data_IF_003849682208
#
_entry.id   IF_003849682208
#
_cell.length_a   1.000
_cell.length_b   1.000
_cell.length_c   1.000
_cell.angle_alpha   90.00
_cell.angle_beta   90.00
_cell.angle_gamma   90.00
#
_symmetry.space_group_name_H-M   'P 1'
#
loop_
_entity.id
_entity.type
_entity.pdbx_description
1 polymer ?
#
# COMPACT_ATOMS: atom_id res chain seq x y z
N UNK A 1 -57.83 -70.97 14.64
CA UNK A 1 -56.82 -70.04 15.96
C UNK A 1 -55.69 -69.44 15.96
N UNK A 2 -55.23 -68.29 15.65
CA UNK A 2 -54.03 -67.68 15.00
C UNK A 2 -53.12 -67.50 15.96
N UNK A 3 -52.06 -67.08 14.98
CA UNK A 3 -50.80 -66.21 15.79
C UNK A 3 -49.41 -66.75 15.39
N UNK A 4 -48.42 -66.77 14.82
CA UNK A 4 -47.88 -65.87 14.74
C UNK A 4 -47.21 -65.28 15.66
N UNK A 5 -45.17 -65.36 15.85
CA UNK A 5 -44.23 -64.72 15.99
C UNK A 5 -43.68 -64.07 14.99
N UNK A 6 -43.47 -63.14 14.68
CA UNK A 6 -42.30 -62.55 13.51
C UNK A 6 -41.10 -62.38 14.57
N UNK A 7 -39.83 -62.65 14.28
CA UNK A 7 -38.41 -62.27 15.12
C UNK A 7 -37.82 -61.00 14.23
N UNK A 8 -38.21 -59.86 14.64
CA UNK A 8 -37.42 -58.83 14.06
C UNK A 8 -35.77 -58.89 14.51
N UNK A 9 -35.12 -59.30 13.18
CA UNK A 9 -33.52 -58.49 13.64
C UNK A 9 -32.90 -57.34 13.14
N UNK A 10 -32.96 -56.74 14.35
CA UNK A 10 -32.65 -55.27 14.62
C UNK A 10 -31.01 -55.39 14.19
N UNK A 11 -30.79 -54.47 12.90
CA UNK A 11 -29.58 -54.43 12.68
C UNK A 11 -28.79 -53.30 13.13
N UNK A 12 -28.34 -52.54 13.88
CA UNK A 12 -27.56 -51.99 14.94
C UNK A 12 -26.26 -51.59 13.99
N UNK A 13 -26.55 -50.78 12.93
CA UNK A 13 -25.71 -50.06 12.20
C UNK A 13 -24.97 -48.76 13.03
N UNK A 14 -23.95 -49.32 13.83
CA UNK A 14 -23.28 -47.83 14.18
C UNK A 14 -22.47 -47.05 13.34
N UNK A 15 -22.89 -45.99 13.35
CA UNK A 15 -23.14 -44.69 12.81
C UNK A 15 -21.21 -44.69 13.41
N UNK A 16 -20.36 -44.35 13.26
CA UNK A 16 -18.95 -43.82 13.43
C UNK A 16 -18.94 -42.33 12.65
N UNK A 17 -19.55 -41.40 13.06
CA UNK A 17 -19.51 -40.14 12.86
C UNK A 17 -18.12 -39.63 13.83
N UNK A 18 -16.74 -40.13 12.70
CA UNK A 18 -15.63 -39.06 12.65
C UNK A 18 -16.31 -38.19 12.47
N UNK A 19 -15.94 -37.00 13.49
CA UNK A 19 -15.65 -35.84 13.57
C UNK A 19 -14.78 -35.31 13.52
N UNK A 20 -14.36 -35.29 11.52
CA UNK A 20 -12.71 -34.41 11.42
C UNK A 20 -13.28 -32.48 11.81
N UNK A 21 -13.07 -32.50 12.90
CA UNK A 21 -12.43 -31.01 13.61
C UNK A 21 -12.39 -30.24 11.88
N UNK A 22 -13.10 -29.83 11.19
CA UNK A 22 -13.10 -28.94 9.99
C UNK A 22 -12.09 -27.53 10.90
N UNK A 23 -10.68 -27.78 10.65
CA UNK A 23 -10.22 -26.48 11.15
C UNK A 23 -10.98 -25.18 10.10
N UNK A 24 -11.07 -24.01 10.51
CA UNK A 24 -12.14 -23.08 10.27
C UNK A 24 -10.34 -22.42 9.40
N UNK A 25 -10.74 -22.45 8.23
CA UNK A 25 -9.87 -21.75 7.28
C UNK A 25 -9.53 -20.09 7.91
N UNK A 26 -8.16 -20.08 7.86
CA UNK A 26 -7.16 -18.96 8.33
C UNK A 26 -8.02 -17.80 7.54
N UNK A 27 -8.66 -17.21 8.80
CA UNK A 27 -8.45 -15.40 8.35
C UNK A 27 -7.82 -14.72 7.80
N UNK A 28 -7.70 -13.71 7.07
CA UNK A 28 -6.29 -12.95 6.76
C UNK A 28 -6.92 -11.78 8.17
N UNK A 29 -5.66 -11.90 8.91
CA UNK A 29 -5.47 -10.93 9.98
C UNK A 29 -5.67 -9.72 9.46
N UNK A 30 -6.90 -8.83 10.36
CA UNK A 30 -7.15 -7.41 10.65
C UNK A 30 -6.02 -6.63 11.14
N UNK A 31 -5.40 -5.63 10.11
CA UNK A 31 -4.75 -5.27 10.92
C UNK A 31 -5.19 -4.16 11.51
N UNK A 32 -4.62 -4.03 13.10
CA UNK A 32 -4.94 -2.69 14.06
C UNK A 32 -4.50 -1.01 13.26
N UNK A 33 -5.58 -0.28 13.06
CA UNK A 33 -5.14 1.00 12.98
C UNK A 33 -3.92 1.45 13.68
N UNK A 34 -2.96 2.16 13.59
CA UNK A 34 -1.77 2.88 14.05
C UNK A 34 -2.35 3.74 15.62
N UNK A 35 -1.97 3.54 16.69
CA UNK A 35 -1.90 4.41 17.89
C UNK A 35 -1.43 5.57 18.43
N UNK A 36 -0.18 5.65 17.33
CA UNK A 36 1.17 6.74 17.76
C UNK A 36 1.84 6.97 16.25
N UNK A 37 2.17 8.37 16.11
CA UNK A 37 2.76 8.80 14.92
C UNK A 37 3.84 8.11 14.77
N UNK A 38 4.29 7.15 15.19
CA UNK A 38 5.62 6.57 15.25
C UNK A 38 5.20 4.92 14.21
N UNK A 39 4.15 4.66 14.65
CA UNK A 39 3.73 3.43 14.52
C UNK A 39 2.65 3.80 12.62
N UNK A 40 2.09 5.03 12.67
CA UNK A 40 1.64 5.50 11.65
C UNK A 40 3.16 5.74 10.19
N UNK A 41 3.88 6.42 10.81
CA UNK A 41 5.07 6.91 9.91
C UNK A 41 5.80 5.20 9.69
N UNK A 42 6.03 4.36 10.67
CA UNK A 42 6.91 3.41 10.37
C UNK A 42 6.37 2.54 8.96
N UNK A 43 4.89 2.14 9.26
CA UNK A 43 4.19 1.82 8.03
C UNK A 43 3.90 2.35 7.05
N UNK A 44 4.07 3.62 6.52
CA UNK A 44 4.20 4.26 5.77
C UNK A 44 5.23 4.35 5.00
N UNK A 45 6.66 4.68 5.94
CA UNK A 45 7.98 4.55 5.36
C UNK A 45 8.29 3.24 4.83
N UNK A 46 7.85 2.09 5.01
CA UNK A 46 8.07 0.68 4.85
C UNK A 46 7.11 0.26 3.48
N UNK A 47 6.05 0.89 3.88
CA UNK A 47 4.69 0.39 2.30
C UNK A 47 5.60 1.65 1.34
N UNK A 48 6.30 2.73 1.34
CA UNK A 48 6.66 3.70 0.37
C UNK A 48 8.16 3.11 -0.10
N UNK A 49 9.04 2.68 0.55
CA UNK A 49 10.02 1.40 0.41
C UNK A 49 9.93 0.91 -0.30
N UNK A 50 8.97 -0.21 0.21
CA UNK A 50 9.04 -1.57 -0.93
C UNK A 50 7.94 -1.02 -2.40
N UNK A 51 7.41 -0.03 -2.54
CA UNK A 51 6.35 0.38 -3.72
C UNK A 51 7.04 1.31 -4.80
N UNK A 52 8.46 1.97 -3.96
CA UNK A 52 9.54 2.62 -4.60
C UNK A 52 10.52 1.68 -4.97
N UNK A 53 10.60 0.71 -4.46
CA UNK A 53 11.52 -0.10 -4.96
C UNK A 53 11.64 -1.31 -5.87
N UNK A 54 10.06 -2.04 -5.75
CA UNK A 54 9.00 -2.64 -6.72
C UNK A 54 9.07 -1.47 -7.98
N UNK A 55 8.82 -0.30 -8.04
CA UNK A 55 8.78 0.56 -9.14
C UNK A 55 9.80 0.05 -10.21
N UNK A 56 11.38 0.96 -9.25
CA UNK A 56 12.58 0.81 -9.82
C UNK A 56 13.13 -0.35 -10.75
N UNK A 57 12.51 -1.61 -10.02
CA UNK A 57 12.73 -2.90 -10.26
C UNK A 57 12.45 -3.06 -11.83
N UNK A 58 10.87 -3.02 -11.84
CA UNK A 58 9.99 -3.05 -12.70
C UNK A 58 10.60 -2.16 -14.06
N UNK A 59 10.38 -0.92 -13.37
CA UNK A 59 10.99 -0.39 -14.74
C UNK A 59 12.29 -0.57 -15.39
N UNK A 60 13.55 -1.12 -14.72
CA UNK A 60 14.61 -1.43 -15.05
C UNK A 60 14.26 -2.37 -16.21
N UNK A 61 13.36 -3.27 -15.05
CA UNK A 61 13.73 -4.67 -16.19
C UNK A 61 13.31 -5.62 -16.76
N UNK A 62 11.97 -4.52 -16.87
CA UNK A 62 10.54 -4.99 -17.83
C UNK A 62 9.80 -3.97 -18.65
N UNK A 63 10.54 -2.51 -18.49
CA UNK A 63 10.00 -1.35 -19.58
C UNK A 63 10.94 -1.13 -20.38
N UNK A 64 10.07 -1.49 -21.91
CA UNK A 64 11.18 -1.22 -22.96
C UNK A 64 10.24 -0.12 -23.64
N UNK A 65 10.47 1.16 -23.88
CA UNK A 65 10.18 2.52 -24.24
C UNK A 65 9.64 2.00 -25.49
N UNK A 66 9.55 1.37 -26.77
CA UNK A 66 9.04 1.47 -27.81
C UNK A 66 8.24 -0.27 -27.67
N UNK A 67 8.54 -1.08 -27.03
CA UNK A 67 7.54 -2.44 -26.62
C UNK A 67 6.87 -2.56 -25.58
N UNK A 68 6.72 -1.74 -24.74
CA UNK A 68 5.80 -2.32 -23.36
C UNK A 68 4.61 -1.45 -23.63
N UNK A 69 3.46 -2.03 -23.51
CA UNK A 69 2.04 -1.64 -23.73
C UNK A 69 1.49 -0.59 -22.22
N UNK A 70 2.01 -0.87 -21.43
CA UNK A 70 1.88 -0.25 -20.14
C UNK A 70 2.77 0.25 -19.22
N UNK A 71 2.50 1.33 -19.06
CA UNK A 71 3.57 2.42 -18.23
C UNK A 71 3.72 1.73 -16.71
N UNK A 72 5.05 1.00 -15.97
CA UNK A 72 4.97 0.81 -15.21
C UNK A 72 4.71 1.17 -13.79
N UNK A 73 4.53 2.39 -13.68
CA UNK A 73 3.58 3.23 -12.65
C UNK A 73 1.90 2.57 -12.74
N UNK A 74 1.40 3.12 -13.51
CA UNK A 74 0.19 2.79 -13.90
C UNK A 74 -0.09 0.83 -13.83
N UNK A 75 0.64 0.01 -13.99
CA UNK A 75 0.69 -1.03 -13.93
C UNK A 75 0.58 -1.04 -12.12
N UNK A 76 0.95 -0.81 -11.31
CA UNK A 76 0.81 -0.74 -9.71
C UNK A 76 -0.46 0.00 -9.09
N UNK A 77 -1.32 0.60 -10.02
CA UNK A 77 -1.83 1.63 -9.32
C UNK A 77 -3.53 0.20 -9.20
N UNK A 78 -3.45 -0.89 -9.71
CA UNK A 78 -4.44 -2.16 -9.29
C UNK A 78 -3.74 -2.52 -7.92
N UNK A 79 -2.65 -2.29 -7.32
CA UNK A 79 -2.34 -2.36 -6.25
C UNK A 79 -2.82 -1.71 -5.26
N UNK A 80 -2.97 -0.87 -5.62
CA UNK A 80 -3.39 0.98 -4.51
C UNK A 80 -4.75 0.56 -4.65
N UNK A 81 -5.97 0.19 -5.24
CA UNK A 81 -6.87 -0.36 -5.26
C UNK A 81 -7.10 -1.55 -4.65
N UNK A 82 -6.61 -2.09 -4.47
CA UNK A 82 -6.53 -4.05 -3.77
C UNK A 82 -5.91 -3.52 -1.98
N UNK A 83 -5.10 -2.30 -2.03
CA UNK A 83 -4.85 -1.94 -0.42
C UNK A 83 -5.79 -0.97 -0.25
N UNK A 84 -6.15 -0.14 -0.71
CA UNK A 84 -7.80 0.47 -0.30
C UNK A 84 -9.13 -0.16 0.01
N UNK A 85 -9.59 -1.02 -1.13
CA UNK A 85 -10.19 -1.84 -0.34
C UNK A 85 -10.38 -2.70 0.70
N UNK A 86 -8.79 -3.38 1.07
CA UNK A 86 -8.65 -4.26 2.08
C UNK A 86 -7.97 -3.55 3.14
N UNK A 87 -7.52 -2.46 3.28
CA UNK A 87 -6.94 -1.84 4.76
C UNK A 87 -7.09 -0.60 4.37
N UNK A 88 -8.18 0.38 3.43
CA UNK A 88 -8.70 1.42 3.43
C UNK A 88 -6.95 2.12 3.64
N UNK A 89 -6.35 2.01 2.88
CA UNK A 89 -4.88 2.70 2.62
C UNK A 89 -4.75 3.09 1.25
N UNK A 90 -4.96 4.40 0.86
CA UNK A 90 -4.99 5.22 0.02
C UNK A 90 -3.75 5.42 -0.69
N UNK A 91 -3.42 5.25 -1.69
CA UNK A 91 -2.29 5.77 -2.78
C UNK A 91 -2.04 6.46 -3.63
N UNK A 92 -1.13 7.33 -3.80
CA UNK A 92 -1.84 8.19 -5.00
C UNK A 92 0.52 9.07 -5.48
N UNK A 93 0.01 8.23 -7.07
CA UNK A 93 1.65 9.29 -7.45
C UNK A 93 1.27 10.64 -7.46
N UNK A 94 2.58 11.46 -7.10
CA UNK A 94 2.47 12.43 -7.25
C UNK A 94 3.71 13.53 -8.14
N UNK A 95 3.25 14.46 -8.77
CA UNK A 95 4.22 15.36 -9.54
C UNK A 95 4.98 16.27 -8.68
N UNK A 96 6.31 16.18 -8.61
CA UNK A 96 6.95 16.95 -8.15
C UNK A 96 7.85 18.03 -9.46
N UNK A 97 8.96 16.94 -9.60
CA UNK A 97 9.59 18.18 -10.70
C UNK A 97 10.15 17.58 -12.31
N UNK A 98 8.82 16.94 -12.31
CA UNK A 98 8.76 16.56 -13.71
C UNK A 98 7.91 16.95 -14.79
N UNK A 99 7.36 17.02 -15.84
CA UNK A 99 6.35 17.18 -16.76
C UNK A 99 4.86 15.97 -16.28
N UNK A 100 3.97 16.77 -16.38
CA UNK A 100 2.63 16.03 -16.24
C UNK A 100 2.51 15.05 -17.16
N UNK A 101 2.47 13.96 -16.23
CA UNK A 101 2.25 12.68 -17.72
C UNK A 101 1.10 12.41 -17.80
N UNK A 102 0.51 12.47 -15.63
CA UNK A 102 -0.75 11.91 -16.19
C UNK A 102 -1.34 13.46 -15.26
N UNK A 103 -2.53 13.88 -15.65
CA UNK A 103 -3.39 14.98 -14.76
C UNK A 103 -3.47 14.41 -13.27
N UNK A 104 -4.14 13.03 -12.70
CA UNK A 104 -4.50 12.37 -11.46
C UNK A 104 -3.42 13.14 -10.54
N UNK A 105 -2.36 12.73 -11.07
CA UNK A 105 -0.95 13.05 -9.99
C UNK A 105 -0.76 14.37 -9.68
N UNK A 106 -1.12 15.19 -9.96
CA UNK A 106 -1.38 16.73 -9.54
C UNK A 106 -1.51 16.92 -8.49
N UNK A 107 -0.73 17.80 -7.59
CA UNK A 107 -0.77 18.23 -6.22
C UNK A 107 -2.68 18.74 -5.96
N UNK A 108 -3.47 18.08 -5.30
CA UNK A 108 -4.74 18.85 -5.02
C UNK A 108 -5.33 19.65 -4.11
N UNK A 109 -4.70 18.92 -2.81
CA UNK A 109 -5.16 19.15 -1.50
C UNK A 109 -4.05 19.75 -0.80
N UNK A 110 -4.22 20.69 -0.03
CA UNK A 110 -2.72 21.68 0.47
C UNK A 110 -2.07 20.62 1.37
N UNK A 111 -2.16 19.72 1.67
CA UNK A 111 -1.09 18.64 2.20
C UNK A 111 -0.17 18.69 1.02
N UNK A 112 -0.91 17.96 -0.09
CA UNK A 112 -0.25 17.44 -1.35
C UNK A 112 0.81 18.74 -2.19
N UNK A 113 0.54 19.91 -1.83
CA UNK A 113 1.22 21.11 -2.15
C UNK A 113 2.48 21.44 -1.59
N UNK A 114 2.15 21.20 -0.04
CA UNK A 114 3.42 21.30 0.99
C UNK A 114 3.84 20.19 0.87
N UNK A 115 3.60 19.05 0.58
CA UNK A 115 4.66 17.52 -0.30
C UNK A 115 5.44 17.83 -1.25
N UNK A 116 5.00 18.28 -2.24
CA UNK A 116 5.82 18.84 -3.79
C UNK A 116 6.89 19.93 -2.86
N UNK A 117 6.78 21.01 -2.46
CA UNK A 117 7.62 21.97 -1.77
C UNK A 117 8.76 21.03 -0.88
N UNK A 118 8.14 20.32 0.23
CA UNK A 118 9.34 19.92 0.70
C UNK A 118 10.12 18.92 -0.18
N UNK A 119 9.23 17.73 -1.16
CA UNK A 119 10.09 16.84 -1.76
C UNK A 119 10.85 17.58 -2.69
N UNK A 120 10.42 18.63 -3.27
CA UNK A 120 11.64 19.61 -4.75
C UNK A 120 12.66 19.93 -3.76
N UNK A 121 12.53 20.28 -2.03
CA UNK A 121 13.51 20.94 -1.13
C UNK A 121 14.66 19.35 -1.00
N UNK A 122 14.40 18.34 -1.07
CA UNK A 122 14.82 16.68 -0.93
C UNK A 122 14.84 16.83 0.28
N UNK A 123 13.93 17.05 0.84
CA UNK A 123 13.49 16.46 2.93
C UNK A 123 13.18 14.93 2.28
N UNK A 124 13.65 13.92 2.94
CA UNK A 124 13.05 12.54 3.04
C UNK A 124 11.81 12.09 3.32
N UNK A 125 10.81 12.93 3.37
CA UNK A 125 9.33 13.00 3.69
C UNK A 125 8.81 14.25 4.23
N UNK A 126 7.45 14.38 3.74
CA UNK A 126 6.78 15.18 4.40
C UNK A 126 5.48 14.51 5.04
N UNK A 127 5.29 14.27 6.42
CA UNK A 127 3.76 13.91 6.74
C UNK A 127 2.85 14.57 8.12
N UNK A 128 1.91 14.59 8.14
CA UNK A 128 1.27 14.88 9.21
C UNK A 128 -0.31 14.21 9.61
N UNK A 129 -0.62 14.62 9.94
CA UNK A 129 -2.23 14.19 11.00
C UNK A 129 -3.43 15.13 9.91
N UNK A 130 -3.95 14.57 9.10
CA UNK A 130 -5.47 15.32 8.68
C UNK A 130 -6.86 14.69 9.14
N UNK A 131 -7.29 15.22 10.27
CA UNK A 131 -8.61 14.41 10.93
C UNK A 131 -8.56 12.94 10.67
N UNK A 132 -9.27 11.92 10.41
CA UNK A 132 -8.92 11.20 11.20
C UNK A 132 -8.08 9.78 10.32
N UNK A 133 -6.99 10.49 9.67
CA UNK A 133 -6.08 9.58 8.71
C UNK A 133 -4.23 10.53 8.84
N UNK A 134 -3.85 9.51 9.06
CA UNK A 134 -2.74 9.68 9.18
C UNK A 134 -2.09 9.98 7.40
N UNK A 135 -1.29 10.78 6.81
CA UNK A 135 -0.96 11.41 5.71
C UNK A 135 0.93 11.01 5.36
N UNK A 136 1.37 10.93 4.90
CA UNK A 136 2.72 10.66 4.27
C UNK A 136 2.97 10.96 3.07
N UNK A 137 3.99 11.58 2.65
CA UNK A 137 4.60 11.80 1.20
C UNK A 137 5.92 11.57 1.16
N UNK A 138 6.71 10.47 0.25
CA UNK A 138 8.00 10.42 -0.18
C UNK A 138 8.17 10.82 -1.56
N UNK A 139 9.41 10.78 -1.68
CA UNK A 139 10.40 10.48 -2.87
C UNK A 139 10.33 9.22 -3.21
N UNK A 140 10.01 9.35 -4.78
CA UNK A 140 10.38 8.96 -5.72
C UNK A 140 11.59 9.22 -6.51
N UNK A 141 12.64 8.09 -6.60
CA UNK A 141 13.99 9.30 -7.05
C UNK A 141 13.78 8.67 -8.60
N UNK A 142 13.99 9.67 -9.69
CA UNK A 142 13.63 9.66 -11.21
C UNK A 142 15.45 10.01 -11.82
N UNK A 143 15.86 8.61 -11.77
CA UNK A 143 17.43 8.90 -12.95
C UNK A 143 17.22 9.16 -13.65
N UNK A 144 18.49 8.96 -14.25
CA UNK A 144 18.41 9.74 -15.84
C UNK A 144 17.97 9.20 -17.33
N UNK A 145 17.62 7.78 -17.19
CA UNK A 145 16.93 7.21 -17.65
C UNK A 145 15.00 7.18 -17.67
N UNK A 146 14.92 7.67 -16.37
CA UNK A 146 13.45 7.86 -16.31
C UNK A 146 13.26 9.27 -17.29
N UNK A 147 14.32 9.91 -17.05
CA UNK A 147 13.77 11.79 -17.35
C UNK A 147 13.44 11.43 -19.19
N UNK A 148 13.84 10.26 -19.92
CA UNK A 148 13.25 10.69 -20.76
C UNK A 148 11.97 10.48 -21.73
N UNK A 149 10.95 10.12 -20.37
CA UNK A 149 9.55 10.47 -20.58
C UNK A 149 9.16 10.92 -19.66
N UNK A 150 9.72 11.33 -18.49
CA UNK A 150 8.91 12.06 -17.71
C UNK A 150 9.59 13.95 -17.28
N UNK A 151 10.87 14.18 -18.27
CA UNK A 151 11.11 15.20 -18.42
C UNK A 151 11.28 15.44 -19.92
N UNK A 152 10.33 16.07 -20.98
CA UNK A 152 10.55 16.14 -22.25
C UNK A 152 11.52 16.77 -23.04
N UNK A 153 11.76 18.06 -22.39
CA UNK A 153 12.79 18.97 -22.86
C UNK A 153 13.62 19.16 -21.60
N UNK A 154 14.59 18.15 -21.32
CA UNK A 154 15.30 17.89 -20.54
C UNK A 154 16.87 18.48 -20.79
N UNK A 155 17.20 19.41 -19.89
CA UNK A 155 18.54 20.10 -20.27
C UNK A 155 20.01 19.48 -19.59
N UNK A 156 19.38 18.58 -18.65
CA UNK A 156 20.41 17.64 -18.11
C UNK A 156 20.40 16.51 -17.85
N UNK A 157 21.29 15.46 -17.07
CA UNK A 157 20.58 14.48 -16.83
C UNK A 157 21.24 14.16 -15.25
N UNK A 158 20.71 15.39 -14.20
CA UNK A 158 20.40 15.35 -13.32
C UNK A 158 19.45 14.53 -12.14
N UNK A 159 18.97 13.54 -11.08
CA UNK A 159 18.17 13.62 -10.79
C UNK A 159 16.60 14.46 -10.97
N UNK A 160 15.46 13.64 -10.88
CA UNK A 160 14.33 14.38 -10.50
C UNK A 160 13.63 13.73 -9.49
N UNK A 161 12.91 14.55 -8.72
CA UNK A 161 11.83 13.93 -7.97
C UNK A 161 10.26 13.54 -8.21
N UNK A 162 9.78 12.74 -8.07
CA UNK A 162 8.68 12.38 -8.12
C UNK A 162 8.06 12.23 -7.13
N UNK A 163 6.34 12.10 -6.68
CA UNK A 163 6.43 11.49 -5.18
C UNK A 163 5.26 10.27 -5.17
N UNK A 164 5.02 9.62 -4.01
CA UNK A 164 3.81 8.91 -3.92
C UNK A 164 3.44 8.97 -2.38
N UNK A 165 1.88 9.43 -2.27
CA UNK A 165 1.45 10.29 -1.29
C UNK A 165 0.57 8.87 -0.71
N UNK A 166 0.54 8.37 0.84
CA UNK A 166 0.42 7.65 1.50
C UNK A 166 -0.79 7.95 2.09
N UNK A 167 -2.32 7.70 2.32
CA UNK A 167 -2.76 7.68 3.85
C UNK A 167 -3.67 6.44 4.38
N UNK A 168 -3.69 6.53 5.20
CA UNK A 168 -3.95 5.94 6.49
C UNK A 168 -4.93 6.38 7.38
N UNK A 169 -5.67 5.32 7.87
CA UNK A 169 -6.73 5.70 9.27
C UNK A 169 -5.65 5.35 10.43
N UNK A 170 -6.10 6.00 11.35
CA UNK A 170 -5.64 6.00 12.50
C UNK A 170 -6.53 5.54 13.44
N UNK A 171 -5.97 4.63 15.18
CA UNK A 171 -7.04 5.18 15.54
C UNK A 171 -7.59 5.57 16.38
N UNK A 172 -8.89 5.95 17.09
CA UNK A 172 -9.73 7.17 17.86
C UNK A 172 -8.33 7.51 18.78
N UNK A 173 -8.27 6.57 19.37
CA UNK A 173 -7.19 7.15 20.68
C UNK A 173 -5.43 7.39 20.03
N UNK A 174 -5.08 8.00 18.72
CA UNK A 174 -4.22 8.39 18.59
C UNK A 174 -3.44 9.11 19.26
N UNK A 175 -2.22 9.21 19.95
CA UNK A 175 -1.10 9.87 19.79
C UNK A 175 -0.25 10.37 18.90
N UNK A 176 -0.58 11.80 18.96
CA UNK A 176 0.39 12.01 17.91
C UNK A 176 1.78 12.82 18.49
N UNK A 177 2.21 12.75 19.56
CA UNK A 177 3.38 12.89 19.94
C UNK A 177 4.21 11.73 19.51
N UNK A 178 5.26 12.90 18.77
CA UNK A 178 6.89 11.87 18.43
C UNK A 178 7.02 11.17 19.60
N UNK A 179 7.69 9.70 20.28
CA UNK A 179 8.41 9.37 21.49
C UNK A 179 9.25 10.14 21.20
N UNK A 180 10.09 10.69 22.15
CA UNK A 180 11.09 11.51 22.21
C UNK A 180 12.38 10.83 21.14
N UNK A 181 13.00 11.04 20.93
CA UNK A 181 14.21 9.97 19.58
C UNK A 181 15.30 9.61 21.08
N UNK A 182 15.12 8.83 21.65
CA UNK A 182 16.51 8.01 22.47
C UNK A 182 17.39 7.66 21.91
N UNK A 183 18.23 8.46 20.56
CA UNK A 183 19.19 8.58 20.47
C UNK A 183 20.16 8.36 21.70
N UNK A 184 20.52 7.35 21.68
CA UNK A 184 22.15 7.47 22.45
C UNK A 184 22.72 6.66 21.36
N UNK A 185 24.15 7.63 21.31
CA UNK A 185 25.26 7.65 19.99
C UNK A 185 25.76 6.17 20.15
#
# INVERSE_FOLDING_TARGET
MPSRFHGLMSCLLLLFMTSLSQAEPPQVPKIASPTTLAQARARAILLHETLHGTLQVVHRDFFLEDESRVIPSASLEDVFHALEESFQVQLKWLVVETDVVNVDHKPESPFEHAAVKALAQRKPYWDGVEGDKYRFAGPIRLASQCLKCHVRNRKDTEDRTAGLVISMPIAETFDKTEPAADLKE
#
